data_IF_504144974368
#
_entry.id   IF_504144974368
#
_cell.length_a   1.000
_cell.length_b   1.000
_cell.length_c   1.000
_cell.angle_alpha   90.00
_cell.angle_beta   90.00
_cell.angle_gamma   90.00
#
_symmetry.space_group_name_H-M   'P 1'
#
loop_
_entity.id
_entity.type
_entity.pdbx_description
1 polymer ?
#
# COMPACT_ATOMS: atom_id res chain seq x y z
N UNK A 1 -3.25 19.16 4.45
CA UNK A 1 -1.96 18.19 4.97
C UNK A 1 -1.99 16.99 3.47
N UNK A 2 -0.52 17.26 3.08
CA UNK A 2 -0.67 16.13 2.21
C UNK A 2 -0.79 14.40 2.91
N UNK A 3 -1.57 13.18 2.26
CA UNK A 3 -1.51 12.43 2.75
C UNK A 3 -1.08 11.26 1.90
N UNK A 4 -0.81 9.66 1.57
CA UNK A 4 -0.24 8.89 1.71
C UNK A 4 -0.92 7.83 1.93
N UNK A 5 -1.76 6.92 1.21
CA UNK A 5 -2.52 5.96 1.58
C UNK A 5 -1.60 4.56 0.66
N UNK A 6 -0.84 3.38 1.13
CA UNK A 6 -0.53 2.53 0.76
C UNK A 6 -1.22 1.28 1.54
N UNK A 7 -2.39 0.84 0.87
CA UNK A 7 -3.64 -0.46 0.87
C UNK A 7 -2.73 -1.85 0.33
N UNK A 8 -2.95 -2.71 0.72
CA UNK A 8 -3.13 -4.28 -0.10
C UNK A 8 -4.51 -4.70 -0.15
N UNK A 9 -4.17 -5.61 -1.53
CA UNK A 9 -5.49 -5.72 -1.90
C UNK A 9 -5.91 -7.48 -1.06
N UNK A 10 -5.17 -8.35 -0.62
CA UNK A 10 -5.35 -9.31 -0.02
C UNK A 10 -6.09 -9.27 1.29
N UNK A 11 -6.17 -7.74 1.91
CA UNK A 11 -6.50 -6.97 3.29
C UNK A 11 -8.14 -7.68 3.34
N UNK A 12 -8.91 -7.89 2.81
CA UNK A 12 -10.28 -7.68 2.79
C UNK A 12 -10.18 -9.44 3.20
N UNK A 13 -9.74 -10.59 2.53
CA UNK A 13 -9.71 -11.98 2.85
C UNK A 13 -9.16 -12.17 4.06
N UNK A 14 -10.05 -13.30 4.24
CA UNK A 14 -10.07 -13.69 5.94
C UNK A 14 -8.40 -15.15 5.84
N UNK A 15 -7.67 -14.82 6.64
CA UNK A 15 -6.61 -16.31 6.44
C UNK A 15 -7.38 -17.67 6.69
N UNK A 16 -8.22 -17.70 7.81
CA UNK A 16 -8.86 -19.16 7.45
C UNK A 16 -10.23 -18.48 8.74
N UNK A 17 -10.89 -19.48 8.88
CA UNK A 17 -12.22 -19.93 9.65
C UNK A 17 -12.38 -18.83 10.94
N UNK A 18 -10.77 -19.13 11.62
CA UNK A 18 -10.12 -18.48 12.57
C UNK A 18 -10.14 -16.88 12.96
N UNK A 19 -9.64 -16.83 12.26
CA UNK A 19 -9.29 -14.93 12.13
C UNK A 19 -10.02 -14.41 11.26
N UNK A 20 -10.26 -13.42 11.45
CA UNK A 20 -11.03 -12.17 10.59
C UNK A 20 -10.16 -11.80 9.75
N UNK A 21 -10.55 -10.69 8.59
CA UNK A 21 -10.13 -10.11 7.62
C UNK A 21 -9.10 -9.11 8.44
N UNK A 22 -8.02 -8.69 8.26
CA UNK A 22 -7.38 -7.90 8.72
C UNK A 22 -7.80 -6.80 8.20
N UNK A 23 -8.04 -6.05 7.35
CA UNK A 23 -8.88 -5.04 6.80
C UNK A 23 -10.07 -5.24 5.92
N UNK A 24 -11.18 -5.76 6.38
CA UNK A 24 -12.44 -5.88 6.53
C UNK A 24 -12.76 -4.70 4.94
N UNK A 25 -13.95 -5.09 3.92
CA UNK A 25 -14.25 -4.06 3.45
C UNK A 25 -15.44 -2.86 4.30
N UNK A 26 -15.17 -1.78 3.58
CA UNK A 26 -15.98 -0.95 4.04
C UNK A 26 -15.60 -0.26 5.61
N UNK A 27 -14.52 -0.29 5.77
CA UNK A 27 -13.73 -0.05 7.09
C UNK A 27 -12.01 -0.09 6.62
N UNK A 28 -11.91 -0.33 5.90
CA UNK A 28 -10.61 -0.34 5.54
C UNK A 28 -9.81 0.75 4.39
N UNK A 29 -8.64 0.78 4.07
CA UNK A 29 -7.30 1.66 3.66
C UNK A 29 -8.31 2.64 2.63
N UNK A 30 -9.14 1.97 1.55
CA UNK A 30 -10.43 2.89 0.88
C UNK A 30 -11.08 3.63 1.58
N UNK A 31 -11.91 3.54 2.23
CA UNK A 31 -12.39 4.21 3.30
C UNK A 31 -11.49 5.67 3.54
N UNK A 32 -10.45 5.14 4.53
CA UNK A 32 -9.90 6.07 4.95
C UNK A 32 -9.22 7.06 3.69
N UNK A 33 -9.07 6.76 2.87
CA UNK A 33 -8.38 7.69 1.95
C UNK A 33 -10.00 8.26 0.96
N UNK A 34 -11.17 8.12 0.80
CA UNK A 34 -12.13 8.49 0.52
C UNK A 34 -12.71 9.87 1.59
N UNK A 35 -12.26 9.99 2.67
CA UNK A 35 -12.79 11.11 3.89
C UNK A 35 -11.34 11.68 3.98
N UNK A 36 -9.81 11.29 2.97
CA UNK A 36 -9.13 12.08 3.04
C UNK A 36 -9.44 13.60 2.23
N UNK A 37 -9.07 14.93 2.97
CA UNK A 37 -8.59 15.74 1.98
C UNK A 37 -7.64 15.98 1.16
N UNK A 38 -7.74 16.81 -0.14
CA UNK A 38 -6.22 17.15 -0.91
C UNK A 38 -5.21 18.48 -0.32
N UNK A 39 -4.41 17.51 -0.59
CA UNK A 39 -3.47 16.44 -1.32
C UNK A 39 -3.75 15.10 -1.13
N UNK A 40 -4.46 14.12 -1.62
CA UNK A 40 -4.41 12.76 -1.57
C UNK A 40 -3.81 11.81 -2.55
N UNK A 41 -3.26 10.97 -1.77
CA UNK A 41 -2.41 9.92 -2.94
C UNK A 41 -2.76 8.32 -2.31
N UNK A 42 -3.18 7.67 -3.40
CA UNK A 42 -3.78 6.53 -2.85
C UNK A 42 -3.21 5.01 -3.86
N UNK A 43 -2.36 4.12 -3.34
CA UNK A 43 -1.92 2.79 -3.91
C UNK A 43 -2.19 1.81 -3.32
N UNK A 44 -2.59 0.80 -4.10
CA UNK A 44 -2.66 -0.46 -3.67
C UNK A 44 -1.78 -1.22 -4.27
N UNK A 45 -0.52 -2.60 -3.16
CA UNK A 45 0.05 -3.61 -3.37
C UNK A 45 -1.23 -4.63 -3.75
N UNK A 46 -1.61 -5.01 -5.03
CA UNK A 46 -2.72 -5.70 -5.27
C UNK A 46 -2.61 -7.46 -4.67
N UNK A 47 -1.85 -7.89 -4.95
CA UNK A 47 -1.22 -9.34 -4.76
C UNK A 47 -0.61 -9.56 -3.36
N UNK A 48 -0.57 -8.58 -2.47
CA UNK A 48 -0.60 -8.78 -1.25
C UNK A 48 -1.19 -8.48 0.18
N UNK A 49 -0.58 -9.21 0.87
CA UNK A 49 -1.15 -8.82 2.18
C UNK A 49 -0.61 -7.62 3.43
N UNK A 50 -1.52 -7.99 4.48
CA UNK A 50 -1.20 -6.34 5.63
C UNK A 50 0.24 -6.69 6.15
N UNK A 51 0.43 -7.97 6.54
CA UNK A 51 1.78 -8.39 7.34
C UNK A 51 3.16 -8.69 5.71
N UNK A 52 3.49 -8.19 4.69
CA UNK A 52 4.06 -8.43 3.69
C UNK A 52 4.99 -7.82 3.57
N UNK A 53 4.89 -6.65 4.12
CA UNK A 53 5.77 -5.54 4.30
C UNK A 53 6.46 -5.54 5.29
N UNK A 54 6.71 -6.62 6.18
CA UNK A 54 7.71 -6.59 7.62
C UNK A 54 8.93 -7.73 6.63
N UNK A 55 9.71 -7.65 7.73
CA UNK A 55 10.86 -8.28 7.41
C UNK A 55 10.96 -9.81 7.24
N UNK A 56 12.12 -10.07 6.27
CA UNK A 56 11.27 -11.77 6.76
C UNK A 56 11.94 -12.46 8.12
N UNK A 57 12.24 -11.64 8.73
CA UNK A 57 12.72 -11.97 10.51
C UNK A 57 11.89 -11.61 11.56
N UNK A 58 10.84 -10.87 10.85
CA UNK A 58 9.53 -11.17 12.00
C UNK A 58 8.80 -12.52 12.44
N UNK A 59 8.26 -11.92 13.45
CA UNK A 59 7.79 -13.57 14.47
C UNK A 59 6.89 -13.83 13.63
N UNK A 60 7.11 -15.19 13.44
CA UNK A 60 6.29 -15.98 12.83
C UNK A 60 4.75 -16.19 13.19
N UNK A 61 4.87 -16.28 14.47
CA UNK A 61 2.88 -16.23 15.09
C UNK A 61 2.49 -14.96 14.54
N UNK A 62 3.09 -13.86 14.51
CA UNK A 62 2.22 -12.93 13.55
C UNK A 62 2.05 -12.94 12.40
N UNK A 63 2.74 -13.31 11.97
CA UNK A 63 2.19 -13.85 10.38
C UNK A 63 0.89 -14.92 9.83
N UNK A 64 0.24 -15.53 10.45
CA UNK A 64 -0.55 -15.98 10.55
C UNK A 64 -2.15 -15.62 10.86
N UNK A 65 -1.96 -14.30 11.18
CA UNK A 65 -2.84 -13.43 11.59
C UNK A 65 -3.42 -13.48 10.13
N UNK A 66 -3.41 -12.52 9.22
CA UNK A 66 -3.70 -12.56 7.78
C UNK A 66 -3.41 -12.74 7.12
N UNK A 67 -4.21 -12.66 6.06
CA UNK A 67 -3.98 -13.79 4.39
C UNK A 67 -2.76 -12.83 3.45
N UNK A 68 -1.85 -13.71 3.12
CA UNK A 68 -0.56 -13.20 2.65
C UNK A 68 -0.65 -13.45 1.38
N UNK A 69 0.22 -12.84 0.68
CA UNK A 69 0.50 -13.24 -0.94
C UNK A 69 1.11 -14.48 -1.15
N UNK A 70 1.26 -14.70 -2.29
CA UNK A 70 2.50 -15.81 -2.81
C UNK A 70 3.77 -15.09 -3.56
N UNK A 71 3.55 -13.79 -3.30
CA UNK A 71 4.86 -12.96 -3.90
C UNK A 71 6.19 -12.66 -3.17
N UNK A 72 7.13 -12.46 -3.63
CA UNK A 72 8.60 -12.14 -2.94
C UNK A 72 7.93 -11.08 -1.68
N UNK A 73 8.52 -11.10 -0.63
CA UNK A 73 8.05 -9.48 0.14
C UNK A 73 9.22 -8.27 0.13
N UNK A 74 10.09 -8.60 -0.74
CA UNK A 74 11.19 -7.83 -0.82
C UNK A 74 10.70 -6.75 -2.00
N UNK A 75 9.96 -7.28 -2.84
CA UNK A 75 9.05 -6.34 -4.16
C UNK A 75 8.26 -5.89 -3.08
N UNK A 76 7.45 -5.92 -2.52
CA UNK A 76 6.79 -5.34 -1.67
C UNK A 76 7.15 -4.30 -0.62
N UNK A 77 8.18 -4.55 -0.06
CA UNK A 77 9.19 -3.54 0.88
C UNK A 77 9.65 -2.54 -0.47
N UNK A 78 10.55 -2.47 -1.54
CA UNK A 78 10.72 -2.10 -2.44
C UNK A 78 10.06 -0.96 -3.09
N UNK A 79 8.48 -1.90 -3.21
CA UNK A 79 7.30 -0.82 -3.90
C UNK A 79 7.18 -0.17 -2.63
N UNK A 80 7.15 -0.19 -1.40
CA UNK A 80 6.17 0.64 -0.26
C UNK A 80 7.31 1.95 -0.28
N UNK A 81 8.64 1.29 -0.19
CA UNK A 81 10.30 2.53 -0.40
C UNK A 81 10.11 3.30 -1.19
N UNK A 82 9.81 2.72 -2.08
CA UNK A 82 10.26 3.80 -3.47
C UNK A 82 8.79 4.75 -3.78
N UNK A 83 7.21 4.18 -3.21
CA UNK A 83 6.35 5.21 -3.24
C UNK A 83 6.95 6.25 -2.04
N UNK A 84 7.12 5.64 -0.76
CA UNK A 84 7.24 6.68 0.38
C UNK A 84 8.35 7.44 -0.08
N UNK A 85 9.31 7.60 -0.41
CA UNK A 85 10.70 7.98 -0.87
C UNK A 85 9.87 9.26 -2.02
N UNK A 86 9.48 8.87 -2.93
CA UNK A 86 9.03 9.77 -4.12
C UNK A 86 7.70 10.83 -3.03
N UNK A 87 6.94 10.19 -2.49
CA UNK A 87 6.04 11.19 -1.79
C UNK A 87 6.58 12.37 -0.78
N UNK A 88 7.83 11.89 0.22
CA UNK A 88 8.91 12.50 1.15
C UNK A 88 9.33 13.49 0.05
N UNK A 89 9.60 13.32 -1.36
CA UNK A 89 10.51 14.35 -1.79
C UNK A 89 9.56 14.91 -2.47
N UNK A 90 8.35 15.13 -2.89
CA UNK A 90 7.76 15.74 -3.39
C UNK A 90 6.92 16.61 -2.30
N UNK A 91 6.49 16.27 -1.11
CA UNK A 91 5.97 17.00 -0.44
C UNK A 91 6.77 18.09 0.77
N UNK A 92 8.22 17.80 0.56
CA UNK A 92 8.66 18.27 1.88
C UNK A 92 10.26 19.33 0.97
N UNK A 93 10.13 18.28 -0.04
CA UNK A 93 11.92 18.87 -0.62
C UNK A 93 11.57 19.72 -1.97
N UNK A 94 10.36 19.78 -2.99
CA UNK A 94 9.50 20.65 -4.18
C UNK A 94 9.85 19.65 -5.56
N UNK A 95 10.23 18.13 -5.27
CA UNK A 95 10.78 17.39 -5.96
C UNK A 95 9.80 16.43 -6.19
N UNK A 96 8.58 16.51 -7.48
CA UNK A 96 7.59 15.88 -7.37
C UNK A 96 7.98 14.62 -8.67
N UNK A 97 8.79 14.59 -9.25
CA UNK A 97 8.93 13.99 -10.82
C UNK A 97 9.14 12.34 -10.56
N UNK A 98 9.35 12.20 -9.52
CA UNK A 98 9.39 10.54 -9.38
C UNK A 98 8.15 9.86 -9.07
N UNK A 99 7.13 10.96 -7.88
CA UNK A 99 5.75 10.60 -7.94
C UNK A 99 4.95 10.46 -8.98
N UNK A 100 4.79 11.75 -9.84
CA UNK A 100 4.31 11.99 -11.27
C UNK A 100 4.76 10.49 -12.26
N UNK A 101 5.42 9.97 -12.49
CA UNK A 101 6.13 9.02 -13.32
C UNK A 101 5.63 7.66 -12.67
N UNK A 102 5.46 7.63 -10.90
CA UNK A 102 4.92 6.65 -10.87
C UNK A 102 3.45 6.34 -11.09
N UNK A 103 2.46 7.33 -10.46
CA UNK A 103 1.59 7.79 -10.41
C UNK A 103 0.82 7.36 -12.20
N UNK A 104 1.14 7.89 -13.12
CA UNK A 104 0.91 8.02 -14.34
C UNK A 104 1.74 6.27 -15.16
N UNK A 105 2.56 5.84 -14.51
CA UNK A 105 2.99 4.63 -14.95
C UNK A 105 3.48 3.62 -13.67
N UNK A 106 2.14 3.37 -13.00
CA UNK A 106 2.55 2.29 -12.14
C UNK A 106 3.25 1.39 -12.10
N UNK A 107 3.27 0.36 -13.88
CA UNK A 107 3.99 -0.75 -13.90
C UNK A 107 5.30 -0.47 -13.52
N UNK A 108 5.96 0.79 -13.53
CA UNK A 108 7.36 0.87 -13.09
C UNK A 108 7.48 0.31 -11.35
N UNK A 109 6.76 -0.03 -10.66
CA UNK A 109 6.74 -0.08 -9.14
C UNK A 109 7.11 -1.91 -9.39
N UNK A 110 7.94 -2.38 -8.48
CA UNK A 110 8.06 -3.58 -8.76
C UNK A 110 7.09 -4.63 -8.57
N UNK A 111 5.53 -4.19 -7.39
CA UNK A 111 4.56 -5.20 -7.22
C UNK A 111 3.57 -4.40 -8.41
N UNK A 112 2.47 -5.38 -8.60
CA UNK A 112 1.20 -4.97 -9.05
C UNK A 112 0.59 -3.24 -7.97
N UNK A 113 0.20 -2.34 -8.66
CA UNK A 113 -0.51 -1.46 -8.06
C UNK A 113 -2.02 -0.89 -8.65
N UNK A 114 -2.80 -1.60 -7.96
CA UNK A 114 -4.19 -1.63 -8.77
C UNK A 114 -5.02 -1.57 -7.23
N UNK A 115 -5.76 -0.74 -7.27
CA UNK A 115 -5.84 1.03 -8.18
C UNK A 115 -4.96 2.17 -7.55
N UNK A 116 -4.50 2.61 -8.40
CA UNK A 116 -3.79 3.30 -8.23
C UNK A 116 -4.74 4.75 -8.42
N UNK A 117 -4.41 5.99 -7.29
CA UNK A 117 -5.29 7.12 -7.45
C UNK A 117 -4.66 8.52 -6.53
N UNK A 118 -5.39 9.66 -7.10
CA UNK A 118 -4.96 10.81 -6.69
C UNK A 118 -5.78 11.98 -6.32
N UNK A 119 -6.24 12.74 -5.42
CA UNK A 119 -6.82 14.03 -5.56
C UNK A 119 -5.92 15.34 -5.19
N UNK A 120 -5.77 16.49 -6.21
CA UNK A 120 -5.13 17.43 -5.44
C UNK A 120 -5.53 18.61 -5.19
N UNK A 121 -5.16 19.58 -5.07
CA UNK A 121 -6.01 20.55 -4.33
C UNK A 121 -6.75 21.93 -5.39
#
# INVERSE_FOLDING_TARGET
>A
MPVLVIGTGLGEEKKNIFFPACAPKDVNHREFYSECKPPCYYFVTKDYGHLDMLDDDAPKFMTCLCKDGNNCKDLMRRSVAGIMVAFLKAVLGEEDGDLRVILKDPGLAPTTLDPVEHCLA
#
